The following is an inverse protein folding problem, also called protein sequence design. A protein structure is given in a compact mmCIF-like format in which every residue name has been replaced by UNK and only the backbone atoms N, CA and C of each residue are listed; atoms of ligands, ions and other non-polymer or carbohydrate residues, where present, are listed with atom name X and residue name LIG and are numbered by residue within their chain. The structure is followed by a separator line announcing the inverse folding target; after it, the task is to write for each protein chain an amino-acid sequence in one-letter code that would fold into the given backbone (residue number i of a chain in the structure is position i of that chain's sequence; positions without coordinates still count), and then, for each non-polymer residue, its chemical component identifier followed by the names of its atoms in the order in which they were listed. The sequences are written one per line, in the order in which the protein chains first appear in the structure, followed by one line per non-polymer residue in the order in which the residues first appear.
data_IF_583016326707
#
_entry.id   IF_583016326707
#
_cell.length_a   1.000
_cell.length_b   1.000
_cell.length_c   1.000
_cell.angle_alpha   90.00
_cell.angle_beta   90.00
_cell.angle_gamma   90.00
#
_symmetry.space_group_name_H-M   'P 1'
#
loop_
_entity.id
_entity.type
_entity.pdbx_description
1 polymer ?
#
# COMPACT_ATOMS: atom_id res chain seq x y z
N UNK A 1 -16.01 -19.37 -2.59
CA UNK A 1 -15.94 -17.94 -2.88
C UNK A 1 -14.68 -17.15 -3.27
N UNK A 2 -14.02 -16.31 -3.89
CA UNK A 2 -12.70 -15.82 -4.17
C UNK A 2 -12.86 -14.61 -3.54
N UNK A 3 -11.80 -13.82 -3.01
CA UNK A 3 -11.89 -12.63 -2.60
C UNK A 3 -9.94 -11.76 -3.33
N UNK A 4 -10.57 -10.76 -3.29
CA UNK A 4 -9.28 -10.13 -4.33
C UNK A 4 -8.45 -8.82 -3.05
N UNK A 5 -7.74 -8.82 -2.93
CA UNK A 5 -6.41 -8.04 -2.36
C UNK A 5 -5.92 -6.99 -3.48
N UNK A 6 -5.73 -5.62 -3.07
CA UNK A 6 -5.42 -4.40 -3.82
C UNK A 6 -4.39 -3.40 -3.35
N UNK A 7 -3.25 -3.87 -3.94
CA UNK A 7 -2.35 -2.48 -3.14
C UNK A 7 -2.81 -0.95 -3.81
N UNK A 8 -3.32 -0.38 -2.70
CA UNK A 8 -3.88 0.82 -2.79
C UNK A 8 -2.54 1.91 -2.25
N UNK A 9 -2.00 2.86 -3.03
CA UNK A 9 -0.91 4.29 -2.97
C UNK A 9 -1.74 5.40 -2.76
N UNK A 10 -2.82 5.31 -2.73
CA UNK A 10 -3.29 6.89 -2.24
C UNK A 10 -3.42 7.49 -3.95
N UNK A 11 -2.70 7.36 -4.82
CA UNK A 11 -2.77 8.08 -6.26
C UNK A 11 -4.13 7.41 -7.01
N UNK A 12 -3.91 7.92 -8.14
CA UNK A 12 -5.77 8.37 -8.54
C UNK A 12 -6.35 6.57 -8.90
N UNK A 13 -5.42 6.36 -9.90
CA UNK A 13 -5.46 4.71 -10.47
C UNK A 13 -6.26 3.80 -9.68
N UNK A 14 -4.98 3.64 -8.13
CA UNK A 14 -5.07 2.46 -7.50
C UNK A 14 -6.70 3.02 -6.88
N UNK A 15 -6.85 4.54 -6.48
CA UNK A 15 -7.93 4.79 -5.25
C UNK A 15 -9.35 4.85 -6.39
N UNK A 16 -9.30 5.06 -7.64
CA UNK A 16 -11.10 5.03 -8.66
C UNK A 16 -10.70 3.55 -8.60
N UNK A 17 -9.90 2.20 -8.44
CA UNK A 17 -9.79 0.88 -8.97
C UNK A 17 -10.38 0.04 -7.73
N UNK A 18 -9.97 0.96 -6.61
CA UNK A 18 -10.44 0.78 -4.89
C UNK A 18 -11.55 1.05 -4.41
N UNK A 19 -12.41 2.04 -5.58
CA UNK A 19 -13.52 2.41 -4.59
C UNK A 19 -14.06 1.49 -5.51
N UNK A 20 -13.79 1.43 -6.98
CA UNK A 20 -14.98 0.31 -8.22
C UNK A 20 -14.67 -1.09 -7.79
N UNK A 21 -13.66 -1.57 -7.22
CA UNK A 21 -13.89 -2.99 -6.46
C UNK A 21 -14.90 -3.13 -4.86
N UNK A 22 -14.48 -2.36 -4.05
CA UNK A 22 -15.46 -2.06 -3.22
C UNK A 22 -17.21 -2.12 -3.21
N UNK A 23 -17.13 -1.51 -4.38
CA UNK A 23 -18.70 -1.26 -4.85
C UNK A 23 -19.21 -2.76 -5.48
N UNK A 24 -18.18 -3.39 -5.87
CA UNK A 24 -18.36 -4.59 -7.19
C UNK A 24 -18.88 -6.21 -6.04
N UNK A 25 -17.93 -5.59 -4.97
CA UNK A 25 -17.60 -6.67 -4.34
C UNK A 25 -17.74 -6.80 -2.79
N UNK A 26 -17.88 -5.88 -2.41
CA UNK A 26 -18.17 -5.16 -0.63
C UNK A 26 -16.66 -6.00 0.16
N UNK A 27 -17.24 -6.48 1.26
CA UNK A 27 -15.96 -7.27 2.24
C UNK A 27 -15.19 -7.77 1.15
N UNK A 28 -15.41 -8.69 0.14
CA UNK A 28 -14.39 -9.49 -0.55
C UNK A 28 -13.38 -9.07 -1.08
N UNK A 29 -13.59 -7.43 -1.16
CA UNK A 29 -12.42 -6.49 -1.45
C UNK A 29 -11.34 -5.75 -0.03
N UNK A 30 -9.70 -6.14 -0.55
CA UNK A 30 -9.03 -5.88 0.77
C UNK A 30 -7.91 -4.98 0.03
N UNK A 31 -8.36 -3.82 0.67
CA UNK A 31 -6.96 -2.89 0.53
C UNK A 31 -6.09 -3.08 1.50
N UNK A 32 -4.84 -2.49 0.95
CA UNK A 32 -3.48 -2.58 1.89
C UNK A 32 -2.47 -1.62 0.73
N UNK A 33 -2.11 -0.47 1.79
CA UNK A 33 -1.02 0.58 1.80
C UNK A 33 0.48 -0.04 2.50
N UNK A 34 1.09 0.21 2.16
CA UNK A 34 2.41 0.20 2.43
C UNK A 34 3.44 1.63 2.81
N UNK A 35 3.49 1.59 3.88
CA UNK A 35 4.27 3.40 4.24
C UNK A 35 5.40 2.85 4.47
N UNK A 36 6.34 3.27 2.95
CA UNK A 36 7.36 3.17 3.03
C UNK A 36 8.78 3.81 3.62
N UNK A 37 8.02 4.79 4.47
CA UNK A 37 9.01 6.00 5.02
C UNK A 37 9.52 7.11 3.98
N UNK A 38 9.13 7.27 2.78
CA UNK A 38 9.33 7.91 1.87
C UNK A 38 7.77 8.58 1.45
N UNK A 39 6.70 8.73 1.90
CA UNK A 39 5.61 9.32 1.56
C UNK A 39 5.79 10.54 1.73
N UNK A 40 4.65 11.27 1.16
CA UNK A 40 4.62 13.04 1.61
C UNK A 40 4.50 13.48 2.68
N UNK A 41 4.47 14.21 3.63
CA UNK A 41 4.35 15.01 4.69
C UNK A 41 2.35 14.50 5.09
N UNK A 42 1.84 13.62 5.99
CA UNK A 42 0.85 13.57 6.11
C UNK A 42 -0.13 12.69 5.06
N UNK A 43 0.69 11.96 4.15
CA UNK A 43 -0.29 11.55 3.21
C UNK A 43 -0.63 10.24 3.71
N UNK A 44 0.07 9.34 4.10
CA UNK A 44 -0.79 7.84 4.94
C UNK A 44 -1.87 8.10 5.98
N UNK A 45 -1.99 9.09 6.35
CA UNK A 45 -2.65 9.86 7.04
C UNK A 45 -3.87 10.03 6.79
N UNK A 46 -3.92 10.92 5.50
CA UNK A 46 -5.18 11.71 4.79
C UNK A 46 -5.63 10.29 3.50
N UNK A 47 -4.75 9.07 3.41
CA UNK A 47 -5.31 8.42 2.14
C UNK A 47 -6.41 7.49 3.22
N UNK A 48 -5.36 7.04 4.20
CA UNK A 48 -6.23 6.61 5.56
C UNK A 48 -7.88 6.75 5.56
N UNK A 49 -7.90 8.60 6.20
CA UNK A 49 -8.84 9.48 6.49
C UNK A 49 -10.34 9.85 5.26
N UNK A 50 -9.54 9.46 3.80
CA UNK A 50 -10.38 9.33 2.80
C UNK A 50 -10.68 8.10 2.78
N UNK A 51 -9.97 7.04 2.40
CA UNK A 51 -10.73 5.40 1.50
C UNK A 51 -11.44 5.13 2.79
N UNK A 52 -10.76 4.87 4.25
CA UNK A 52 -11.64 4.19 5.24
C UNK A 52 -12.56 5.26 5.89
N UNK A 53 -13.21 6.63 6.08
CA UNK A 53 -13.79 6.93 6.38
C UNK A 53 -15.00 7.58 5.30
N UNK A 54 -14.36 7.96 4.33
CA UNK A 54 -15.42 8.41 3.02
C UNK A 54 -15.59 7.75 2.30
N UNK A 55 -15.02 6.74 2.22
CA UNK A 55 -15.50 5.72 0.73
C UNK A 55 -15.69 4.41 1.33
N UNK A 56 -15.65 4.33 2.85
CA UNK A 56 -15.82 2.93 3.54
C UNK A 56 -15.10 1.82 2.88
N UNK A 57 -14.27 1.75 2.41
CA UNK A 57 -12.79 0.50 2.30
C UNK A 57 -12.22 -0.10 3.38
N UNK A 58 -12.32 -1.30 3.28
CA UNK A 58 -11.56 -1.78 4.45
C UNK A 58 -9.94 -1.40 4.23
N UNK A 59 -8.96 -0.62 4.83
CA UNK A 59 -7.95 -0.10 4.41
C UNK A 59 -6.88 -0.84 5.05
N UNK A 60 -6.13 -1.43 5.27
CA UNK A 60 -5.34 -1.66 6.11
C UNK A 60 -3.94 -0.76 5.35
N UNK A 61 -3.50 -0.19 6.45
CA UNK A 61 -1.97 0.52 6.43
C UNK A 61 -1.28 -0.15 6.83
N UNK A 62 -0.15 -0.86 6.41
CA UNK A 62 1.24 -1.44 7.19
C UNK A 62 2.67 -0.47 7.00
N UNK A 63 2.98 -0.17 8.18
CA UNK A 63 4.53 0.32 8.58
C UNK A 63 5.64 -0.55 8.12
N UNK A 64 6.26 -0.31 7.21
CA UNK A 64 7.69 -0.46 6.81
C UNK A 64 8.33 -0.02 6.93
N UNK A 65 8.44 1.44 7.64
CA UNK A 65 9.39 2.68 7.04
C UNK A 65 10.47 1.79 7.76
N UNK A 66 10.76 1.90 8.88
CA UNK A 66 12.26 0.84 9.28
C UNK A 66 12.86 0.05 8.38
N UNK A 67 11.98 -1.04 8.14
CA UNK A 67 12.70 -2.25 6.53
C UNK A 67 13.05 -1.33 5.39
N UNK A 68 11.91 -0.23 5.30
CA UNK A 68 12.89 0.09 3.54
C UNK A 68 14.50 1.19 4.22
N UNK A 69 13.79 1.62 4.91
CA UNK A 69 15.30 2.79 5.23
C UNK A 69 16.48 1.80 5.76
N UNK A 70 16.32 0.84 6.43
CA UNK A 70 17.62 0.41 6.74
C UNK A 70 18.10 -0.34 5.96
N UNK A 71 16.97 -1.24 4.72
CA UNK A 71 17.17 -1.88 3.58
C UNK A 71 18.24 -1.15 1.96
N UNK A 72 17.85 0.48 2.58
CA UNK A 72 18.56 1.90 1.52
C UNK A 72 19.38 2.66 2.28
N UNK A 73 20.09 1.99 3.67
CA UNK A 73 20.91 2.34 4.20
C UNK A 73 22.87 2.12 3.47
N UNK A 74 23.43 3.21 2.74
CA UNK A 74 24.60 3.64 1.99
C UNK A 74 24.40 2.68 0.77
N UNK A 75 22.99 2.87 0.58
CA UNK A 75 22.76 2.50 -1.25
C UNK A 75 22.73 3.64 -1.95
N UNK A 76 24.24 3.83 -2.80
CA UNK A 76 24.21 5.15 -3.79
C UNK A 76 23.36 5.24 -4.97
N UNK A 77 23.13 3.70 -5.31
CA UNK A 77 23.20 3.51 -7.44
C UNK A 77 21.74 4.00 -7.07
N UNK A 78 21.09 4.42 -8.20
CA UNK A 78 20.01 4.65 -8.04
C UNK A 78 18.72 3.75 -8.74
N UNK A 79 19.51 2.68 -9.71
CA UNK A 79 18.73 1.48 -9.91
C UNK A 79 18.77 0.28 -8.88
N UNK A 80 20.04 0.35 -8.26
CA UNK A 80 19.87 -0.62 -6.81
C UNK A 80 19.11 -0.07 -5.87
N UNK A 81 18.82 1.09 -6.08
CA UNK A 81 17.72 1.30 -5.27
C UNK A 81 16.19 1.27 -5.15
N UNK A 82 15.53 1.44 -6.46
CA UNK A 82 14.59 0.82 -7.21
C UNK A 82 14.14 -0.37 -6.73
N UNK A 83 15.32 -1.41 -7.19
CA UNK A 83 15.27 -2.74 -7.10
C UNK A 83 14.80 -3.38 -6.01
N UNK A 84 15.97 -2.37 -4.61
CA UNK A 84 15.56 -2.79 -3.34
C UNK A 84 14.29 -2.66 -3.34
N UNK A 85 13.62 -1.07 -3.09
CA UNK A 85 12.07 -0.66 -3.14
C UNK A 85 11.15 -1.69 -4.11
N UNK A 86 11.73 -1.73 -4.90
CA UNK A 86 9.81 -2.83 -5.42
C UNK A 86 10.01 -4.27 -4.99
N UNK A 87 11.37 -4.79 -4.81
CA UNK A 87 11.87 -6.13 -3.91
C UNK A 87 11.04 -6.20 -2.77
N UNK A 88 10.91 -4.92 -2.09
CA UNK A 88 10.80 -5.36 -0.43
C UNK A 88 9.36 -4.87 -0.68
N UNK A 89 8.99 -4.37 -1.37
CA UNK A 89 7.31 -3.96 -1.54
C UNK A 89 6.67 -5.14 -1.89
N UNK A 90 7.18 -5.88 -2.78
CA UNK A 90 6.25 -7.25 -3.08
C UNK A 90 6.38 -8.24 -1.83
N UNK A 91 7.46 -8.17 -1.63
CA UNK A 91 7.71 -9.24 -0.11
C UNK A 91 6.85 -8.72 0.68
N UNK A 92 6.42 -7.63 1.19
CA UNK A 92 5.47 -7.30 2.54
C UNK A 92 4.08 -7.70 1.49
N UNK A 93 4.01 -6.82 0.52
CA UNK A 93 2.27 -7.37 -0.15
C UNK A 93 2.11 -8.41 -0.44
N UNK A 94 3.11 -9.87 -0.51
CA UNK A 94 2.89 -11.08 -0.33
C UNK A 94 2.34 -11.88 0.96
N UNK A 95 3.45 -11.40 2.03
CA UNK A 95 3.28 -11.20 3.33
C UNK A 95 1.42 -10.77 4.05
N UNK A 96 1.22 -9.85 3.43
CA UNK A 96 -0.29 -9.11 3.78
C UNK A 96 -1.39 -9.81 2.90
N UNK A 97 -0.98 -10.67 1.80
CA UNK A 97 -1.96 -11.32 1.03
C UNK A 97 -2.13 -12.75 1.41
N UNK A 98 -1.31 -13.26 2.15
CA UNK A 98 -1.72 -14.68 3.11
C UNK A 98 -2.49 -14.20 4.24
N UNK A 99 -2.27 -13.14 5.01
CA UNK A 99 -3.22 -13.16 6.06
C UNK A 99 -5.11 -13.30 6.24
#
# INVERSE_FOLDING_TARGET
EGHVIGAVSGGVDSTVAAVLMNRAIGDRFHAVMVDNGCLRKDEAVTVLKRLRGECGIDLKCVDASEQFLGLLKGVTDPEQKRKIIGGTFIDIFEVESKK
#
